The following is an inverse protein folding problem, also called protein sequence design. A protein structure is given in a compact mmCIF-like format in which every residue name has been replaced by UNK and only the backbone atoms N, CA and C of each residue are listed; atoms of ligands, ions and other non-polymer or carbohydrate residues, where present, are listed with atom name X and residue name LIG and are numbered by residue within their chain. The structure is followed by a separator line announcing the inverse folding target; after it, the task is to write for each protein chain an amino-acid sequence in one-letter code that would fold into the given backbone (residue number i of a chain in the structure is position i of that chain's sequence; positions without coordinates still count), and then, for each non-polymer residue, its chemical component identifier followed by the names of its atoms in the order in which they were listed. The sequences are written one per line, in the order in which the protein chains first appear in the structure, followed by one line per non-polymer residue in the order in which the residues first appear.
data_IF_057356249149
#
_entry.id   IF_057356249149
#
_cell.length_a   1.000
_cell.length_b   1.000
_cell.length_c   1.000
_cell.angle_alpha   90.00
_cell.angle_beta   90.00
_cell.angle_gamma   90.00
#
_symmetry.space_group_name_H-M   'P 1'
#
loop_
_entity.id
_entity.type
_entity.pdbx_description
1 polymer ?
#
# COMPACT_ATOMS: atom_id res chain seq x y z
N UNK A 1 6.60 8.52 22.67
CA UNK A 1 5.63 9.93 22.86
C UNK A 1 5.11 10.67 21.81
N UNK A 2 6.58 11.28 20.74
CA UNK A 2 5.81 12.28 19.63
C UNK A 2 5.09 11.62 18.69
N UNK A 3 5.57 10.33 18.23
CA UNK A 3 4.91 9.72 16.91
C UNK A 3 3.52 9.11 18.13
N UNK A 4 3.25 9.19 19.27
CA UNK A 4 1.75 8.54 19.29
C UNK A 4 0.92 9.88 19.46
N UNK A 5 1.66 11.24 19.91
CA UNK A 5 0.94 12.68 19.91
C UNK A 5 0.58 12.48 18.42
N UNK A 6 0.93 12.44 16.98
CA UNK A 6 0.59 12.56 16.09
C UNK A 6 -0.46 11.65 16.10
N UNK A 7 -1.10 10.61 16.33
CA UNK A 7 -2.11 9.92 15.97
C UNK A 7 -3.18 10.36 17.22
N UNK A 8 -2.67 10.52 18.27
CA UNK A 8 -3.64 11.42 19.33
C UNK A 8 -4.32 12.49 18.85
N UNK A 9 -3.50 13.09 17.86
CA UNK A 9 -3.95 14.43 17.35
C UNK A 9 -5.03 14.45 16.40
N UNK A 10 -5.37 13.24 15.81
CA UNK A 10 -6.45 12.87 14.73
C UNK A 10 -7.50 12.54 15.58
N UNK A 11 -7.70 11.89 17.02
CA UNK A 11 -9.21 11.31 17.85
C UNK A 11 -9.87 12.61 17.39
N UNK A 12 -11.37 11.77 16.95
CA UNK A 12 -12.47 12.22 16.57
C UNK A 12 -12.25 13.00 15.43
N UNK A 13 -11.76 13.00 14.84
CA UNK A 13 -11.33 13.89 13.41
C UNK A 13 -11.70 12.94 12.34
N UNK A 14 -11.99 13.33 10.93
CA UNK A 14 -12.04 12.75 9.81
C UNK A 14 -11.27 11.43 9.26
N UNK A 15 -10.14 11.69 9.90
CA UNK A 15 -8.75 11.05 9.46
C UNK A 15 -8.59 10.48 11.04
N UNK A 16 -8.93 10.25 11.68
CA UNK A 16 -8.49 9.14 12.93
C UNK A 16 -8.30 7.96 12.34
N UNK A 17 -8.95 6.92 11.28
CA UNK A 17 -8.60 6.10 10.75
C UNK A 17 -7.30 5.59 10.14
N UNK A 18 -7.41 7.29 9.24
CA UNK A 18 -5.87 6.66 8.58
C UNK A 18 -4.62 7.08 9.08
N UNK A 19 -4.59 7.60 10.28
CA UNK A 19 -3.30 7.75 11.60
C UNK A 19 -3.40 6.85 12.68
N UNK A 20 -4.78 6.08 12.84
CA UNK A 20 -4.90 5.01 13.95
C UNK A 20 -3.39 3.87 13.94
N UNK A 21 -2.69 3.93 14.73
CA UNK A 21 -1.84 2.90 14.43
C UNK A 21 -1.00 2.53 13.49
N UNK A 22 -0.80 4.12 13.10
CA UNK A 22 0.16 4.33 11.53
C UNK A 22 1.58 3.81 12.15
N UNK A 23 1.72 4.20 13.27
CA UNK A 23 3.28 4.18 13.77
C UNK A 23 3.41 2.40 14.97
N UNK A 24 2.37 1.95 14.70
CA UNK A 24 2.40 0.71 15.76
C UNK A 24 3.40 -0.86 15.84
N UNK A 25 4.06 -0.42 14.08
CA UNK A 25 5.03 -1.15 13.92
C UNK A 25 6.58 -0.79 14.44
N UNK A 26 6.40 0.33 15.08
CA UNK A 26 7.90 0.76 15.42
C UNK A 26 8.29 0.56 16.65
N UNK A 27 9.29 -0.53 17.03
CA UNK A 27 9.27 -0.65 18.31
C UNK A 27 10.93 -0.67 18.60
N UNK A 28 10.57 0.52 19.13
CA UNK A 28 11.86 1.42 19.93
C UNK A 28 12.87 0.56 21.01
N UNK A 29 12.37 -1.11 21.21
CA UNK A 29 12.79 -1.50 22.21
C UNK A 29 13.93 -3.09 21.59
N UNK A 30 12.99 -3.03 20.40
CA UNK A 30 13.62 -4.30 19.89
C UNK A 30 15.29 -4.51 19.67
N UNK A 31 15.18 -6.01 19.55
CA UNK A 31 17.08 -5.88 19.52
C UNK A 31 17.32 -5.67 18.63
N UNK A 32 16.46 -5.46 17.12
CA UNK A 32 17.14 -5.21 16.09
C UNK A 32 18.06 -4.18 16.26
N UNK A 33 17.65 -3.39 17.02
CA UNK A 33 18.23 -2.04 17.07
C UNK A 33 19.74 -1.54 17.50
N UNK A 34 20.14 -3.11 18.62
CA UNK A 34 21.20 -2.78 19.46
C UNK A 34 20.81 -3.60 20.73
N UNK A 35 22.34 -4.04 21.10
CA UNK A 35 21.98 -5.42 22.67
C UNK A 35 21.70 -4.29 24.15
N UNK A 36 21.87 -3.44 23.92
CA UNK A 36 21.99 -2.16 25.07
C UNK A 36 20.96 -1.05 24.72
N UNK A 37 20.55 -0.72 26.09
CA UNK A 37 19.75 0.63 25.69
C UNK A 37 20.21 1.72 24.99
N UNK A 38 22.25 1.87 25.46
CA UNK A 38 23.04 2.74 24.72
C UNK A 38 23.19 2.42 23.42
N UNK A 39 23.19 1.37 22.75
CA UNK A 39 23.25 0.98 21.06
C UNK A 39 22.37 1.41 20.75
N UNK A 40 20.81 1.24 21.11
CA UNK A 40 19.76 1.53 20.29
C UNK A 40 19.27 2.78 20.16
N UNK A 41 19.58 3.79 21.86
CA UNK A 41 19.28 5.38 21.55
C UNK A 41 20.45 5.73 20.86
N UNK A 42 21.79 5.36 20.75
CA UNK A 42 22.39 5.93 19.57
C UNK A 42 21.93 5.55 18.54
N UNK A 43 21.72 4.35 17.87
CA UNK A 43 20.89 4.00 16.52
C UNK A 43 20.36 5.02 15.96
N UNK A 44 19.12 5.48 16.83
CA UNK A 44 17.87 5.85 16.86
C UNK A 44 18.32 7.52 16.48
N UNK A 45 19.34 8.27 17.43
CA UNK A 45 20.18 9.31 17.78
C UNK A 45 20.07 9.63 16.13
N UNK A 46 21.34 8.78 16.16
CA UNK A 46 21.90 9.43 14.30
C UNK A 46 21.21 8.59 12.94
N UNK A 47 20.27 8.35 13.12
CA UNK A 47 19.33 8.34 12.40
C UNK A 47 17.85 9.65 12.27
N UNK A 48 17.83 10.36 13.46
CA UNK A 48 16.77 11.38 13.75
C UNK A 48 18.16 12.15 12.91
N UNK A 49 19.79 12.40 13.51
CA UNK A 49 20.40 13.56 13.46
C UNK A 49 21.04 13.68 12.10
N UNK A 50 21.14 12.47 11.29
CA UNK A 50 20.97 12.47 9.76
C UNK A 50 19.76 13.30 8.72
N UNK A 51 18.84 12.74 9.26
CA UNK A 51 17.20 13.37 8.63
C UNK A 51 17.07 14.89 9.07
N UNK A 52 17.84 15.04 10.14
CA UNK A 52 17.72 16.98 10.49
C UNK A 52 18.61 17.41 9.96
N UNK A 53 19.82 16.92 9.30
CA UNK A 53 20.77 17.78 8.28
C UNK A 53 20.10 18.04 7.02
N UNK A 54 18.87 17.02 6.78
CA UNK A 54 18.17 16.99 5.27
C UNK A 54 17.31 18.27 5.21
N UNK A 55 18.07 19.31 4.20
CA UNK A 55 16.78 20.08 3.69
C UNK A 55 15.59 19.79 2.69
N UNK A 56 14.29 19.32 3.37
CA UNK A 56 13.16 19.26 2.29
C UNK A 56 12.92 19.97 1.33
N UNK A 57 13.20 20.87 1.83
CA UNK A 57 12.53 22.04 1.07
C UNK A 57 10.97 22.66 1.05
N UNK A 58 10.70 22.17 1.92
CA UNK A 58 9.17 22.33 3.26
C UNK A 58 8.35 23.63 2.77
N UNK A 59 9.18 24.53 3.11
CA UNK A 59 8.96 26.00 2.70
C UNK A 59 8.81 26.42 0.93
N UNK A 60 9.72 26.05 0.22
CA UNK A 60 9.99 26.66 -0.87
C UNK A 60 9.38 25.95 -2.04
N UNK A 61 8.48 25.03 -2.38
CA UNK A 61 8.21 24.60 -3.73
C UNK A 61 7.21 23.91 -3.29
N UNK A 62 5.90 24.01 -3.89
CA UNK A 62 4.55 23.21 -4.15
C UNK A 62 4.74 22.09 -5.21
N UNK A 63 5.44 22.16 -5.93
CA UNK A 63 5.84 21.52 -7.36
C UNK A 63 6.57 20.09 -7.36
N UNK A 64 6.85 19.78 -6.12
CA UNK A 64 8.22 18.61 -6.01
C UNK A 64 7.41 18.13 -4.73
N UNK A 65 7.49 16.26 -5.11
CA UNK A 65 7.08 15.66 -3.91
C UNK A 65 7.85 14.99 -3.60
N UNK A 66 9.21 15.88 -2.94
CA UNK A 66 10.23 15.65 -2.36
C UNK A 66 10.01 14.51 -0.65
N UNK A 67 8.83 14.38 -0.32
CA UNK A 67 9.23 13.62 0.77
C UNK A 67 8.37 12.18 0.34
N UNK A 68 7.32 12.26 -0.37
CA UNK A 68 6.78 11.05 -1.17
C UNK A 68 8.16 9.98 -2.10
N UNK A 69 8.60 10.67 -2.91
CA UNK A 69 9.90 10.88 -3.65
C UNK A 69 11.09 9.76 -2.63
N UNK A 70 11.64 10.28 -1.90
CA UNK A 70 12.60 10.55 -0.63
C UNK A 70 12.02 8.71 -0.31
N UNK A 71 10.88 8.98 0.25
CA UNK A 71 9.87 7.44 0.72
C UNK A 71 9.86 6.30 0.00
N UNK A 72 8.95 6.98 -1.36
CA UNK A 72 9.25 5.39 -2.32
C UNK A 72 11.15 5.06 -2.63
N UNK A 73 12.00 6.16 -2.70
CA UNK A 73 13.09 5.41 -2.52
C UNK A 73 13.65 4.99 -1.30
N UNK A 74 13.00 5.03 -0.49
CA UNK A 74 13.35 3.68 0.72
C UNK A 74 12.86 2.68 0.37
N UNK A 75 11.86 2.62 0.39
CA UNK A 75 11.15 1.29 -0.09
C UNK A 75 11.90 0.54 -0.98
N UNK A 76 11.90 1.14 -1.72
CA UNK A 76 13.05 0.54 -3.08
C UNK A 76 14.33 -0.32 -2.42
N UNK A 77 14.59 1.01 -1.69
CA UNK A 77 16.10 0.54 -1.26
C UNK A 77 16.18 -0.83 -0.12
N UNK A 78 15.13 -0.98 0.17
CA UNK A 78 14.43 -1.87 1.55
C UNK A 78 13.75 -3.08 0.58
N UNK A 79 13.75 -3.14 -0.53
CA UNK A 79 12.92 -4.52 -1.39
C UNK A 79 14.35 -4.72 -1.84
N UNK A 80 15.17 -4.45 -2.55
CA UNK A 80 16.28 -4.40 -2.64
C UNK A 80 17.10 -5.50 -2.16
N UNK A 81 16.76 -4.92 -0.72
CA UNK A 81 17.64 -5.91 0.18
C UNK A 81 16.68 -7.03 0.82
N UNK A 82 15.39 -6.95 0.27
CA UNK A 82 14.84 -8.16 0.76
C UNK A 82 14.72 -9.59 0.31
N UNK A 83 16.01 -9.25 -1.30
CA UNK A 83 15.87 -10.43 -2.21
C UNK A 83 14.19 -11.28 -2.57
N UNK A 84 14.25 -12.04 -3.19
CA UNK A 84 13.23 -12.97 -3.10
C UNK A 84 11.68 -12.52 -2.67
N UNK A 85 11.56 -11.86 -1.87
CA UNK A 85 10.43 -11.50 -0.87
C UNK A 85 10.29 -10.04 -1.36
N UNK A 86 11.44 -9.38 -1.93
CA UNK A 86 11.19 -7.72 -2.47
C UNK A 86 10.02 -7.76 -3.16
N UNK A 87 9.29 -8.54 -4.23
CA UNK A 87 8.74 -8.77 -5.31
C UNK A 87 6.70 -8.88 -4.79
N UNK A 88 7.31 -9.16 -2.89
CA UNK A 88 5.81 -9.74 -2.83
C UNK A 88 4.80 -7.97 -1.94
N UNK A 89 5.73 -6.87 -2.00
CA UNK A 89 5.84 -5.67 -1.50
C UNK A 89 5.52 -4.50 -1.74
N UNK A 90 6.62 -4.57 -3.02
CA UNK A 90 6.74 -3.56 -4.33
C UNK A 90 6.99 -3.82 -6.16
N UNK A 91 6.29 -3.06 -6.73
CA UNK A 91 6.51 -3.13 -7.58
C UNK A 91 7.68 -2.09 -8.53
N UNK A 92 8.29 -2.77 -9.28
CA UNK A 92 9.70 -1.45 -10.07
C UNK A 92 8.81 -0.54 -10.42
N UNK A 93 9.31 0.79 -10.63
CA UNK A 93 8.78 2.33 -10.87
C UNK A 93 8.43 1.76 -12.59
N UNK A 94 9.56 1.48 -13.52
CA UNK A 94 9.42 0.71 -14.95
C UNK A 94 7.77 0.49 -15.42
N UNK A 95 7.74 -0.78 -14.53
CA UNK A 95 6.68 -1.42 -14.82
C UNK A 95 5.54 -0.96 -14.63
N UNK A 96 5.57 -0.26 -12.81
CA UNK A 96 4.14 0.25 -12.71
C UNK A 96 3.99 1.62 -13.66
N UNK A 97 4.62 2.30 -14.12
CA UNK A 97 4.23 2.98 -14.93
C UNK A 97 3.96 2.55 -16.24
N UNK A 98 4.39 2.02 -17.03
CA UNK A 98 3.94 1.07 -18.41
C UNK A 98 2.31 0.61 -17.75
N UNK A 99 2.25 -0.34 -16.58
CA UNK A 99 0.67 -0.40 -16.10
C UNK A 99 -0.25 0.35 -15.95
N UNK A 100 0.11 1.55 -15.33
CA UNK A 100 -0.80 2.54 -15.29
C UNK A 100 -1.25 3.33 -16.61
N UNK A 101 0.04 3.51 -17.31
CA UNK A 101 -0.20 4.05 -18.97
C UNK A 101 -0.92 3.13 -19.49
N UNK A 102 -1.39 1.88 -19.39
CA UNK A 102 -2.08 1.13 -20.21
C UNK A 102 -3.74 1.09 -19.29
N UNK A 103 -3.75 1.30 -18.13
CA UNK A 103 -5.18 1.77 -17.42
C UNK A 103 -5.79 2.56 -17.95
N UNK A 104 -4.85 3.46 -18.10
CA UNK A 104 -5.40 5.45 -18.68
C UNK A 104 -6.01 5.40 -20.17
N UNK A 105 -5.48 4.37 -21.05
CA UNK A 105 -5.57 4.58 -22.13
C UNK A 105 -7.19 4.60 -22.48
N UNK A 106 -7.17 5.83 -23.42
CA UNK A 106 -8.96 6.30 -23.61
C UNK A 106 -9.72 7.11 -22.31
N UNK A 107 -9.18 7.04 -21.32
CA UNK A 107 -9.46 8.06 -20.25
C UNK A 107 -8.92 9.40 -20.22
N UNK A 108 -9.99 10.19 -20.27
CA UNK A 108 -9.33 11.42 -19.76
C UNK A 108 -9.45 11.83 -18.25
N UNK A 109 -10.10 11.13 -17.42
CA UNK A 109 -10.04 11.11 -16.02
C UNK A 109 -10.56 9.78 -15.52
N UNK A 110 -9.55 8.96 -14.55
CA UNK A 110 -10.31 8.11 -13.62
C UNK A 110 -10.94 8.67 -12.37
N UNK A 111 -12.05 7.80 -12.37
CA UNK A 111 -12.51 8.57 -10.78
C UNK A 111 -11.86 7.90 -10.01
N UNK A 112 -11.76 6.47 -9.70
CA UNK A 112 -11.43 5.83 -8.92
C UNK A 112 -10.50 4.49 -9.33
N UNK A 113 -9.52 3.91 -8.91
CA UNK A 113 -8.60 3.23 -8.97
C UNK A 113 -8.17 2.14 -7.51
N UNK A 114 -8.30 0.84 -8.19
CA UNK A 114 -8.07 0.00 -7.28
C UNK A 114 -7.10 -1.09 -7.21
N UNK A 115 -6.57 -1.12 -6.46
CA UNK A 115 -5.49 -2.44 -6.49
C UNK A 115 -5.24 -3.81 -5.25
N UNK A 116 -5.67 -4.80 -5.34
CA UNK A 116 -6.63 -5.74 -4.44
C UNK A 116 -5.38 -6.38 -3.43
N UNK A 117 -3.98 -5.86 -3.40
CA UNK A 117 -2.52 -6.37 -3.06
C UNK A 117 -1.50 -5.05 -3.26
N UNK A 118 -2.13 -4.31 -2.72
CA UNK A 118 -1.53 -2.92 -2.69
C UNK A 118 -0.02 -2.72 -2.42
N UNK A 119 0.04 -4.20 -1.66
CA UNK A 119 1.72 -3.57 -1.14
C UNK A 119 2.09 -2.39 -0.14
N UNK A 120 3.54 -1.64 -0.88
CA UNK A 120 3.44 -0.29 -0.07
C UNK A 120 2.74 1.18 -1.10
N UNK A 121 1.71 0.85 -2.15
CA UNK A 121 0.82 1.28 -2.42
C UNK A 121 1.40 2.02 -3.53
N UNK A 122 2.69 1.91 -4.46
CA UNK A 122 3.64 2.27 -5.09
C UNK A 122 2.75 2.45 -6.46
N UNK A 123 2.76 1.14 -6.70
CA UNK A 123 2.07 0.64 -8.19
C UNK A 123 0.76 1.65 -8.15
N UNK A 124 -0.13 2.03 -6.91
CA UNK A 124 -1.52 2.26 -6.98
C UNK A 124 -1.33 3.90 -7.26
N UNK A 125 -0.54 4.18 -6.57
CA UNK A 125 -0.19 5.87 -6.94
C UNK A 125 0.34 6.20 -7.94
N UNK A 126 1.42 5.38 -8.41
CA UNK A 126 1.42 5.96 -10.17
C UNK A 126 0.37 5.38 -11.22
N UNK A 127 -0.68 4.81 -10.40
CA UNK A 127 -1.47 4.39 -11.83
C UNK A 127 -2.99 5.80 -11.26
N UNK A 128 -3.00 6.15 -10.26
CA UNK A 128 -3.99 7.64 -9.51
C UNK A 128 -3.26 8.86 -10.19
N UNK A 129 -1.85 8.55 -10.18
CA UNK A 129 -1.01 10.25 -10.55
C UNK A 129 -1.62 10.04 -12.28
N UNK A 130 -1.42 8.95 -12.93
CA UNK A 130 -1.14 9.16 -14.62
C UNK A 130 -2.56 9.48 -14.64
N UNK A 131 -3.29 8.86 -14.44
CA UNK A 131 -5.21 8.45 -14.68
C UNK A 131 -5.50 9.79 -14.13
N UNK A 132 -5.13 10.81 -13.50
CA UNK A 132 -5.61 11.20 -12.54
C UNK A 132 -6.31 11.30 -11.68
N UNK A 133 -6.78 10.06 -11.37
CA UNK A 133 -7.66 9.20 -10.64
C UNK A 133 -8.18 10.59 -9.61
N UNK A 134 -9.44 10.49 -8.48
CA UNK A 134 -9.98 11.55 -7.74
C UNK A 134 -9.92 10.38 -6.65
N UNK A 135 -10.25 9.04 -6.36
CA UNK A 135 -10.36 8.21 -4.90
C UNK A 135 -9.35 7.11 -5.43
N UNK A 136 -8.75 6.46 -4.63
CA UNK A 136 -7.38 5.63 -4.29
C UNK A 136 -8.17 4.55 -3.66
N UNK A 137 -8.22 3.10 -3.93
CA UNK A 137 -8.47 2.09 -3.28
C UNK A 137 -7.20 1.17 -3.06
N UNK A 138 -6.90 0.62 -1.95
CA UNK A 138 -6.35 -0.59 -2.14
C UNK A 138 -6.55 -1.79 -1.01
N UNK A 139 -5.75 -2.76 -0.97
CA UNK A 139 -5.81 -4.26 0.25
C UNK A 139 -4.66 -4.52 0.38
N UNK A 140 -4.18 -4.77 1.29
CA UNK A 140 -3.02 -5.80 1.99
C UNK A 140 -3.23 -6.46 3.03
N UNK A 141 -2.93 -7.43 2.81
CA UNK A 141 -2.58 -8.56 3.82
C UNK A 141 -1.82 -7.99 5.02
N UNK A 142 -1.01 -8.10 4.48
CA UNK A 142 0.26 -7.36 6.08
C UNK A 142 0.25 -6.14 6.38
N UNK A 143 0.03 -6.47 7.63
CA UNK A 143 0.03 -5.35 8.43
C UNK A 143 1.10 -4.24 8.58
N UNK A 144 2.03 -4.32 8.27
CA UNK A 144 3.19 -3.57 8.25
C UNK A 144 3.26 -3.33 6.54
N UNK A 145 3.33 -4.08 5.83
CA UNK A 145 3.31 -3.23 4.38
C UNK A 145 1.80 -2.59 4.10
N UNK A 146 0.46 -2.56 4.93
CA UNK A 146 -0.41 -1.97 5.17
C UNK A 146 -0.31 -0.20 5.16
N UNK A 147 0.30 -0.63 6.48
CA UNK A 147 0.96 0.62 7.23
C UNK A 147 1.68 1.38 5.86
N UNK A 148 2.82 1.22 5.58
CA UNK A 148 3.84 1.95 4.57
C UNK A 148 2.73 2.10 3.58
N UNK A 149 1.87 1.48 2.95
CA UNK A 149 0.92 2.24 1.96
C UNK A 149 0.24 3.20 2.26
N UNK A 150 -0.31 3.36 4.06
CA UNK A 150 -0.82 4.81 4.32
C UNK A 150 -0.28 5.77 4.32
N UNK A 151 1.07 5.60 4.86
CA UNK A 151 2.41 6.89 5.01
C UNK A 151 2.64 6.95 3.65
N UNK A 152 3.02 5.98 2.63
CA UNK A 152 3.20 6.25 1.24
C UNK A 152 1.78 7.91 0.91
N UNK A 153 0.72 7.25 0.70
CA UNK A 153 -0.38 7.71 0.53
C UNK A 153 -0.15 9.45 1.06
N UNK A 154 0.26 9.64 2.39
CA UNK A 154 -0.20 10.78 3.34
C UNK A 154 1.36 11.62 3.08
N UNK A 155 2.19 11.05 2.43
CA UNK A 155 3.85 11.75 2.09
C UNK A 155 3.72 12.30 0.95
N UNK A 156 3.07 11.04 0.43
CA UNK A 156 2.23 12.04 -1.22
C UNK A 156 1.38 12.89 -1.57
N UNK A 157 0.56 13.71 -0.41
CA UNK A 157 -0.18 14.57 -0.03
C UNK A 157 -1.79 14.21 -0.24
N UNK A 158 -1.42 13.04 -0.49
CA UNK A 158 -3.26 12.68 -0.58
C UNK A 158 -4.12 13.25 0.51
N UNK A 159 -4.70 13.68 0.23
CA UNK A 159 -6.04 13.73 0.84
C UNK A 159 -6.24 12.61 1.78
N UNK A 160 -6.73 12.40 2.81
CA UNK A 160 -7.76 11.34 3.92
C UNK A 160 -8.70 11.09 3.11
N UNK A 161 -9.14 12.02 2.80
CA UNK A 161 -11.05 11.72 1.69
C UNK A 161 -10.87 11.03 0.49
N UNK A 162 -9.63 10.81 -0.34
CA UNK A 162 -9.42 10.74 -1.40
C UNK A 162 -9.26 8.86 -1.56
N UNK A 163 -7.98 8.32 -0.13
CA UNK A 163 -7.92 7.02 -0.10
C UNK A 163 -8.58 6.02 0.74
N UNK A 164 -8.79 5.26 0.36
CA UNK A 164 -8.85 3.85 1.36
C UNK A 164 -8.10 2.54 1.24
N UNK A 165 -7.09 2.28 2.41
CA UNK A 165 -6.11 1.11 2.32
C UNK A 165 -6.98 0.69 3.56
N UNK A 166 -7.44 -0.85 2.80
CA UNK A 166 -8.15 -1.81 4.08
C UNK A 166 -7.19 -2.88 4.31
N UNK A 167 -6.47 -3.50 5.58
CA UNK A 167 -5.92 -4.27 6.00
C UNK A 167 -6.58 -5.77 6.57
N UNK A 168 -6.47 -6.62 5.36
CA UNK A 168 -6.79 -7.98 4.84
C UNK A 168 -6.76 -8.31 3.80
N UNK A 169 -6.97 -9.81 4.16
CA UNK A 169 -6.80 -11.01 3.04
C UNK A 169 -7.75 -10.44 1.58
N UNK A 170 -7.69 -10.01 0.93
CA UNK A 170 -8.74 -9.73 -0.31
C UNK A 170 -9.28 -11.42 -0.42
N UNK A 171 -9.06 -12.24 -0.73
CA UNK A 171 -9.36 -13.45 -1.20
C UNK A 171 -10.25 -13.88 0.40
N UNK A 172 -10.12 -13.95 1.30
CA UNK A 172 -10.67 -14.45 2.31
C UNK A 172 -12.40 -13.53 2.93
N UNK A 173 -11.34 -11.76 2.23
CA UNK A 173 -12.72 -10.76 2.92
C UNK A 173 -12.40 -9.43 1.71
N UNK A 174 -13.41 -9.31 1.40
CA UNK A 174 -13.22 -8.46 0.15
C UNK A 174 -13.96 -7.02 1.18
N UNK A 175 -12.90 -5.72 1.06
CA UNK A 175 -13.26 -4.82 2.01
C UNK A 175 -14.20 -3.92 1.55
N UNK A 176 -14.31 -4.30 -0.23
CA UNK A 176 -14.84 -3.11 -0.69
C UNK A 176 -16.17 -3.57 -1.80
N UNK A 177 -16.55 -5.00 -1.20
CA UNK A 177 -17.85 -5.55 -1.62
C UNK A 177 -18.02 -5.54 -3.50
N UNK A 178 -19.17 -4.71 -3.53
CA UNK A 178 -20.33 -4.58 -5.04
C UNK A 178 -19.52 -3.28 -5.48
N UNK A 179 -18.30 -2.61 -4.91
CA UNK A 179 -17.95 -1.47 -5.79
C UNK A 179 -17.16 -1.73 -6.70
N UNK A 180 -17.25 -1.24 -8.08
CA UNK A 180 -16.72 -0.74 -9.34
C UNK A 180 -15.99 -0.12 -9.40
N UNK A 181 -14.99 -0.23 -10.09
CA UNK A 181 -13.90 0.40 -10.52
C UNK A 181 -13.37 1.00 -11.76
N UNK A 182 -12.99 1.82 -12.01
CA UNK A 182 -12.65 2.72 -13.77
C UNK A 182 -11.70 1.64 -14.04
N UNK A 183 -10.57 1.52 -13.54
CA UNK A 183 -9.13 0.70 -13.37
C UNK A 183 -9.12 0.17 -12.28
N UNK A 184 -8.22 -1.19 -12.25
CA UNK A 184 -8.13 -2.08 -11.38
C UNK A 184 -6.96 -2.76 -11.60
N UNK A 185 -5.12 -2.20 -10.68
CA UNK A 185 -4.08 -2.83 -11.26
C UNK A 185 -3.76 -3.50 -9.82
N UNK A 186 -2.51 -4.49 -10.42
CA UNK A 186 -1.95 -5.52 -9.59
C UNK A 186 -0.58 -6.23 -9.70
N UNK A 187 0.25 -6.32 -8.63
CA UNK A 187 1.16 -7.29 -8.53
C UNK A 187 0.67 -8.46 -7.75
N UNK A 188 0.05 -9.36 -7.96
CA UNK A 188 -0.32 -9.81 -6.81
C UNK A 188 0.97 -11.24 -6.58
N UNK A 189 1.14 -11.96 -5.39
CA UNK A 189 1.46 -12.61 -5.13
C UNK A 189 1.85 -14.11 -5.67
N UNK A 190 2.79 -14.09 -6.50
CA UNK A 190 2.49 -15.55 -7.77
C UNK A 190 2.66 -16.58 -6.48
N UNK A 191 1.62 -17.91 -7.02
CA UNK A 191 1.63 -19.14 -6.90
C UNK A 191 1.46 -19.08 -4.91
N UNK A 192 0.59 -17.87 -4.75
CA UNK A 192 -0.03 -18.04 -3.27
C UNK A 192 -1.32 -19.25 -3.23
N UNK A 193 -0.95 -19.50 -1.64
CA UNK A 193 -1.72 -19.87 -1.02
C UNK A 193 -3.18 -19.61 -0.70
N UNK A 194 -4.22 -19.90 -0.77
CA UNK A 194 -5.70 -19.61 -0.13
C UNK A 194 -6.46 -20.83 0.32
N UNK A 195 -7.72 -20.52 0.96
CA UNK A 195 -8.32 -21.38 1.17
C UNK A 195 -9.04 -22.74 0.77
N UNK A 196 -9.56 -21.28 -0.80
CA UNK A 196 -10.26 -22.15 -1.50
C UNK A 196 -11.54 -22.87 -0.80
N UNK A 197 -12.06 -22.61 0.06
CA UNK A 197 -12.89 -22.84 0.61
C UNK A 197 -14.53 -22.87 -0.18
N UNK A 198 -15.33 -24.11 0.26
CA UNK A 198 -16.69 -24.11 -0.48
C UNK A 198 -17.48 -23.17 -0.15
N UNK A 199 -17.29 -22.14 0.41
CA UNK A 199 -18.36 -20.67 0.46
C UNK A 199 -17.61 -20.30 -0.62
N UNK A 200 -16.40 -19.98 -1.59
CA UNK A 200 -16.41 -19.19 -2.49
C UNK A 200 -17.09 -20.35 -3.45
N UNK A 201 -17.40 -21.03 -3.84
CA UNK A 201 -18.44 -21.42 -4.66
C UNK A 201 -19.61 -20.84 -5.23
N UNK A 202 -19.99 -20.07 -4.33
CA UNK A 202 -21.45 -19.09 -4.23
C UNK A 202 -20.66 -18.08 -4.26
N UNK A 203 -19.41 -17.55 -4.27
CA UNK A 203 -19.02 -16.25 -3.99
C UNK A 203 -19.24 -15.74 -5.48
N UNK A 204 -19.93 -14.70 -5.82
CA UNK A 204 -20.31 -13.80 -6.83
C UNK A 204 -18.66 -13.57 -7.36
N UNK A 205 -17.23 -13.63 -6.95
CA UNK A 205 -16.24 -13.04 -7.70
C UNK A 205 -16.00 -14.59 -8.71
N UNK A 206 -16.31 -15.75 -7.77
CA UNK A 206 -15.17 -16.51 -8.30
C UNK A 206 -16.41 -17.71 -9.15
N UNK A 207 -17.90 -17.42 -8.81
CA UNK A 207 -18.64 -18.67 -8.72
C UNK A 207 -19.17 -18.79 -10.54
N UNK A 208 -18.87 -18.03 -11.22
CA UNK A 208 -19.35 -17.92 -12.65
C UNK A 208 -17.86 -18.63 -13.82
N UNK A 209 -16.97 -18.83 -13.17
CA UNK A 209 -15.40 -19.45 -13.61
C UNK A 209 -15.72 -21.03 -13.58
N UNK A 210 -16.85 -21.60 -12.93
CA UNK A 210 -17.37 -22.88 -12.76
C UNK A 210 -16.68 -24.04 -11.65
N UNK A 211 -15.41 -23.29 -11.60
CA UNK A 211 -14.45 -24.04 -10.63
C UNK A 211 -13.54 -23.09 -9.75
N UNK A 212 -13.26 -23.20 -8.41
CA UNK A 212 -12.32 -22.54 -7.66
C UNK A 212 -10.80 -22.48 -8.08
N UNK A 213 -10.08 -21.73 -7.92
CA UNK A 213 -8.14 -21.62 -8.46
C UNK A 213 -8.18 -22.76 -7.46
N UNK A 214 -6.83 -23.54 -7.56
CA UNK A 214 -6.41 -24.60 -6.80
C UNK A 214 -5.84 -23.73 -5.45
N UNK A 215 -6.23 -24.67 -4.22
CA UNK A 215 -5.46 -24.38 -3.05
C UNK A 215 -4.15 -23.48 -2.82
N UNK A 216 -2.84 -23.66 -4.00
CA UNK A 216 -1.54 -24.02 -3.73
C UNK A 216 -1.17 -22.87 -5.02
N UNK A 217 -2.22 -22.31 -6.07
CA UNK A 217 -2.20 -21.37 -6.91
C UNK A 217 -3.44 -20.47 -7.13
N UNK A 218 -3.62 -19.51 -6.45
CA UNK A 218 -4.32 -18.67 -6.18
C UNK A 218 -4.22 -17.43 -6.98
N UNK A 219 -3.26 -17.93 -8.27
CA UNK A 219 -3.33 -16.53 -9.15
C UNK A 219 -4.28 -16.27 -10.01
N UNK A 220 -5.24 -17.18 -10.33
CA UNK A 220 -6.57 -16.94 -11.11
C UNK A 220 -8.09 -16.88 -10.01
N UNK A 221 -7.39 -16.44 -9.17
CA UNK A 221 -8.38 -16.15 -7.64
C UNK A 221 -8.41 -14.51 -7.92
N UNK A 222 -6.96 -14.24 -7.86
CA UNK A 222 -6.84 -12.36 -7.84
C UNK A 222 -7.17 -11.93 -9.28
N UNK A 223 -7.30 -12.80 -10.33
CA UNK A 223 -7.69 -12.58 -11.36
C UNK A 223 -8.87 -11.61 -11.49
N UNK A 224 -9.74 -12.98 -11.40
CA UNK A 224 -11.31 -13.07 -11.11
C UNK A 224 -11.91 -12.08 -9.83
N UNK A 225 -11.19 -11.51 -8.78
CA UNK A 225 -11.91 -11.02 -8.06
C UNK A 225 -11.39 -9.53 -8.83
N UNK A 226 -9.88 -9.33 -9.72
CA UNK A 226 -10.25 -7.90 -10.40
C UNK A 226 -11.17 -7.42 -11.25
N UNK A 227 -11.22 -8.86 -12.09
CA UNK A 227 -12.81 -8.73 -13.22
C UNK A 227 -13.99 -8.18 -12.28
N UNK A 228 -14.46 -8.82 -11.33
CA UNK A 228 -15.12 -8.51 -10.43
C UNK A 228 -15.66 -7.12 -10.22
N UNK A 229 -14.14 -6.33 -10.06
CA UNK A 229 -14.63 -5.20 -9.65
C UNK A 229 -14.10 -3.79 -10.83
N UNK A 230 -14.30 -4.65 -12.22
CA UNK A 230 -14.22 -3.83 -13.45
C UNK A 230 -15.98 -4.08 -13.79
#
# INVERSE_FOLDING_TARGET
RSLKRIEDSTLGQDSEDDFGGLFSDIDLASPKLGKTADDKNTLVSNVLLALDDIDFGLEASQEIDILGDAYEYMISQFAAGAGKKAGEFYTPQEVSRILAEIVSIGHQRLRNVYDPTCGSGSLLLRAASIGNAVDIYGQEKNPTTYNLARMNMLLHGIRFSNFKIENGDTLEWDAFGDTQFDAVVANPPFSAEWSAADKFNTDDRFSKAGRLAPKKTADYAFILHMIYHL
#
